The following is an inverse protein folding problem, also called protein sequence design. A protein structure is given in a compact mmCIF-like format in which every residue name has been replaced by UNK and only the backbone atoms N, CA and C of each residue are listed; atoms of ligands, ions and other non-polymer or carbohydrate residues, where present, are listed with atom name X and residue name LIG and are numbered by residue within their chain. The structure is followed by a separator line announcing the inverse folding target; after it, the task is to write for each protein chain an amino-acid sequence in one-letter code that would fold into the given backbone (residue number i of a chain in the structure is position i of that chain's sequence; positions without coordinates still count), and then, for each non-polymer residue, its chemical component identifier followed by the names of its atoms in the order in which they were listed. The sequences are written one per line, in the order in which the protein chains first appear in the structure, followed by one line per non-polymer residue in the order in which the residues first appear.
data_IF_754336942933
#
_entry.id   IF_754336942933
#
_cell.length_a   1.000
_cell.length_b   1.000
_cell.length_c   1.000
_cell.angle_alpha   90.00
_cell.angle_beta   90.00
_cell.angle_gamma   90.00
#
_symmetry.space_group_name_H-M   'P 1'
#
loop_
_entity.id
_entity.type
_entity.pdbx_description
1 polymer ?
#
# COMPACT_ATOMS: atom_id res chain seq x y z
N UNK A 1 -0.81 -25.62 -9.01
CA UNK A 1 -1.93 -24.63 -8.95
C UNK A 1 -1.24 -23.26 -9.32
N UNK A 2 -1.92 -22.42 -10.42
CA UNK A 2 -1.47 -21.41 -10.41
C UNK A 2 -1.84 -19.90 -9.39
N UNK A 3 -1.09 -19.19 -8.41
CA UNK A 3 -1.92 -17.80 -7.88
C UNK A 3 -1.58 -16.92 -8.16
N UNK A 4 -2.45 -15.92 -8.71
CA UNK A 4 -2.54 -14.80 -9.05
C UNK A 4 -1.63 -14.03 -8.22
N UNK A 5 -0.85 -13.10 -8.37
CA UNK A 5 -0.23 -12.14 -7.25
C UNK A 5 -0.95 -11.20 -6.55
N UNK A 6 -0.29 -10.68 -5.70
CA UNK A 6 -1.18 -9.62 -4.41
C UNK A 6 -1.27 -8.50 -5.68
N UNK A 7 -2.23 -7.89 -5.87
CA UNK A 7 -2.54 -6.79 -6.48
C UNK A 7 -3.29 -5.80 -5.33
N UNK A 8 -3.60 -4.98 -5.67
CA UNK A 8 -4.61 -4.09 -5.02
C UNK A 8 -6.11 -3.84 -5.87
N UNK A 9 -7.31 -4.17 -5.28
CA UNK A 9 -8.29 -3.98 -5.86
C UNK A 9 -9.48 -2.78 -5.53
N UNK A 10 -8.42 -2.16 -4.16
CA UNK A 10 -9.35 -0.85 -3.50
C UNK A 10 -8.22 -0.16 -3.02
N UNK A 11 -8.33 1.29 -2.90
CA UNK A 11 -7.64 2.54 -2.17
C UNK A 11 -8.70 2.78 -1.29
N UNK A 12 -8.60 3.21 0.10
CA UNK A 12 -9.46 3.71 0.81
C UNK A 12 -8.52 4.25 1.66
N UNK A 13 -9.11 5.61 2.02
CA UNK A 13 -8.45 6.85 3.29
C UNK A 13 -8.54 6.37 4.35
N UNK A 14 -7.98 6.66 5.31
CA UNK A 14 -7.44 6.31 6.73
C UNK A 14 -7.44 7.35 7.75
N UNK A 15 -8.86 8.16 7.56
CA UNK A 15 -8.34 9.69 8.21
C UNK A 15 -7.82 10.92 7.18
N UNK A 16 -6.94 11.31 7.68
CA UNK A 16 -6.14 12.22 7.20
C UNK A 16 -4.90 11.63 6.93
N UNK A 17 -4.14 10.31 7.34
CA UNK A 17 -2.68 10.06 7.69
C UNK A 17 -1.97 8.78 7.13
N UNK A 18 -3.04 8.41 6.55
CA UNK A 18 -2.51 6.95 5.58
C UNK A 18 -3.85 6.66 4.99
N UNK A 19 -3.80 5.44 4.18
CA UNK A 19 -4.39 4.52 3.09
C UNK A 19 -4.76 3.06 3.62
N UNK A 20 -5.87 2.47 3.53
CA UNK A 20 -5.70 0.98 3.43
C UNK A 20 -5.91 0.38 1.78
N UNK A 21 -5.13 -0.77 2.01
CA UNK A 21 -5.55 -1.37 0.25
C UNK A 21 -6.54 -2.72 0.67
N UNK A 22 -7.15 -3.32 -0.17
CA UNK A 22 -7.83 -4.05 -0.07
C UNK A 22 -7.45 -5.26 -1.60
N UNK A 23 -6.89 -6.13 -1.07
CA UNK A 23 -6.07 -7.16 -2.04
C UNK A 23 -6.93 -8.08 -2.78
N UNK A 24 -6.51 -8.26 -3.97
CA UNK A 24 -7.11 -9.74 -4.85
C UNK A 24 -6.71 -10.81 -4.42
N UNK A 25 -6.75 -11.59 -3.12
CA UNK A 25 -6.53 -12.15 -2.07
C UNK A 25 -6.84 -12.53 -0.96
N UNK A 26 -8.05 -11.31 -0.54
CA UNK A 26 -8.93 -10.98 0.46
C UNK A 26 -8.07 -10.43 1.86
N UNK A 27 -6.50 -10.36 1.80
CA UNK A 27 -6.12 -9.10 2.49
C UNK A 27 -6.98 -7.60 2.43
N UNK A 28 -7.17 -6.98 3.78
CA UNK A 28 -7.07 -5.75 3.76
C UNK A 28 -6.81 -5.16 4.98
N UNK A 29 -5.95 -5.86 6.09
CA UNK A 29 -5.67 -5.31 7.53
C UNK A 29 -4.10 -4.59 7.21
N UNK A 30 -3.71 -3.89 5.74
CA UNK A 30 -2.66 -3.02 6.27
C UNK A 30 -3.04 -1.29 6.63
N UNK A 31 -2.77 -0.64 7.03
CA UNK A 31 -2.38 0.55 7.37
C UNK A 31 -1.27 1.31 6.82
N UNK A 32 -0.96 2.02 5.91
CA UNK A 32 -0.19 2.82 5.10
C UNK A 32 0.13 4.40 5.28
N UNK A 33 0.55 4.83 6.63
CA UNK A 33 0.46 6.18 6.55
C UNK A 33 1.76 6.85 5.73
N UNK A 34 1.38 7.90 5.33
CA UNK A 34 2.01 8.59 4.57
C UNK A 34 3.51 9.19 4.66
N UNK A 35 3.63 9.22 6.24
CA UNK A 35 5.26 8.94 6.70
C UNK A 35 6.29 7.60 6.22
N UNK A 36 5.30 6.71 6.51
CA UNK A 36 5.55 5.59 5.85
C UNK A 36 5.81 5.28 4.60
N UNK A 37 4.95 5.84 4.00
CA UNK A 37 5.19 5.28 2.20
C UNK A 37 6.17 6.88 1.95
N UNK A 38 6.07 7.48 2.26
CA UNK A 38 7.51 8.51 2.60
C UNK A 38 9.20 8.12 2.52
N UNK A 39 9.14 7.79 3.37
CA UNK A 39 10.09 6.85 3.84
C UNK A 39 10.31 5.67 3.35
N UNK A 40 9.65 5.13 2.28
CA UNK A 40 10.05 3.74 1.09
C UNK A 40 9.55 4.13 0.09
N UNK A 41 9.64 5.65 -0.19
CA UNK A 41 9.58 5.97 -1.76
C UNK A 41 10.79 5.56 -2.85
N UNK A 42 10.87 5.03 -3.48
CA UNK A 42 11.79 4.44 -4.54
C UNK A 42 12.24 5.26 -5.56
N UNK A 43 11.94 6.76 -5.24
CA UNK A 43 12.34 7.65 -6.43
C UNK A 43 13.65 8.13 -6.23
N UNK A 44 14.88 8.09 -7.32
CA UNK A 44 15.69 8.61 -7.01
C UNK A 44 16.45 9.69 -6.25
N UNK A 45 15.23 10.86 -5.88
CA UNK A 45 15.50 11.71 -5.14
C UNK A 45 15.86 12.02 -3.67
N UNK A 46 14.81 10.49 -3.31
CA UNK A 46 14.41 9.68 -1.69
C UNK A 46 15.57 8.31 -2.05
N UNK A 47 16.05 7.95 -2.51
CA UNK A 47 17.28 6.53 -2.51
C UNK A 47 18.64 7.21 -3.00
N UNK A 48 18.73 8.17 -3.49
CA UNK A 48 19.91 9.13 -3.80
C UNK A 48 20.89 9.41 -3.09
#
# INVERSE_FOLDING_TARGET
MYKEPARPLEIAPVGKYAINFHWNDGHSSGIYSWEFLRRECPCAECKG
#
